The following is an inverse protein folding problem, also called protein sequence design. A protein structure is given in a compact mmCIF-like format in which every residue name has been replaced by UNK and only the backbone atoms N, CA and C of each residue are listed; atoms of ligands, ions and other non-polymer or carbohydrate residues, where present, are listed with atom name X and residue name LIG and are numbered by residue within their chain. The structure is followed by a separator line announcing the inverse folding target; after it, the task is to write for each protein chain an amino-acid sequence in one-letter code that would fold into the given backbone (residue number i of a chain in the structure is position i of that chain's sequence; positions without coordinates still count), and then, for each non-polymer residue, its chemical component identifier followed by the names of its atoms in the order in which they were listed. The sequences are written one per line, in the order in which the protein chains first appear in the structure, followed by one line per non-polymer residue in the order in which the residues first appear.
data_IF_295932320939
#
_entry.id   IF_295932320939
#
_cell.length_a   1.000
_cell.length_b   1.000
_cell.length_c   1.000
_cell.angle_alpha   90.00
_cell.angle_beta   90.00
_cell.angle_gamma   90.00
#
_symmetry.space_group_name_H-M   'P 1'
#
loop_
_entity.id
_entity.type
_entity.pdbx_description
1 polymer ?
#
# COMPACT_ATOMS: atom_id res chain seq x y z
N UNK A 1 -16.83 -2.74 -22.26
CA UNK A 1 -16.24 -2.48 -23.61
C UNK A 1 -15.53 -1.31 -23.85
N UNK A 2 -15.21 -0.16 -23.72
CA UNK A 2 -14.89 0.83 -23.96
C UNK A 2 -13.62 1.10 -22.97
N UNK A 3 -13.59 1.30 -21.59
CA UNK A 3 -12.70 1.33 -20.65
C UNK A 3 -11.80 -0.53 -21.13
N UNK A 4 -12.05 -1.28 -20.86
CA UNK A 4 -11.33 -2.41 -21.78
C UNK A 4 -10.43 -2.21 -22.61
N UNK A 5 -11.01 -1.53 -23.57
CA UNK A 5 -10.02 -1.09 -24.91
C UNK A 5 -9.13 -0.07 -24.11
N UNK A 6 -9.45 0.63 -23.86
CA UNK A 6 -8.20 2.03 -23.39
C UNK A 6 -7.49 1.01 -22.41
N UNK A 7 -7.73 0.18 -21.25
CA UNK A 7 -6.75 -0.38 -20.70
C UNK A 7 -5.82 -1.74 -21.68
N UNK A 8 -6.07 -2.26 -23.01
CA UNK A 8 -5.65 -3.07 -23.55
C UNK A 8 -4.58 -1.49 -24.84
N UNK A 9 -5.23 -0.53 -24.57
CA UNK A 9 -4.05 0.31 -25.35
C UNK A 9 -2.96 1.08 -24.55
N UNK A 10 -3.28 0.65 -23.47
CA UNK A 10 -2.38 0.78 -21.87
C UNK A 10 -0.96 0.38 -21.89
N UNK A 11 -1.73 -1.25 -22.38
CA UNK A 11 -0.84 -2.55 -22.48
C UNK A 11 0.01 -1.75 -23.77
N UNK A 12 -0.69 -1.74 -25.04
CA UNK A 12 0.34 -1.39 -26.49
C UNK A 12 1.63 -0.67 -25.93
N UNK A 13 1.10 0.55 -25.21
CA UNK A 13 1.99 1.70 -24.16
C UNK A 13 2.90 1.42 -23.62
N UNK A 14 2.95 -0.09 -23.19
CA UNK A 14 3.58 -0.51 -21.87
C UNK A 14 3.25 0.53 -20.75
N UNK A 15 2.32 1.00 -20.24
CA UNK A 15 2.05 2.08 -19.78
C UNK A 15 1.38 0.62 -18.40
N UNK A 16 1.03 -0.40 -18.85
CA UNK A 16 0.07 -1.57 -18.14
C UNK A 16 0.85 -2.84 -18.91
N UNK A 17 1.19 -4.13 -17.48
CA UNK A 17 1.08 -5.11 -18.03
C UNK A 17 0.11 -6.00 -18.46
N UNK A 18 0.27 -7.32 -19.13
CA UNK A 18 -1.13 -7.27 -19.51
C UNK A 18 -1.83 -8.12 -18.32
N UNK A 19 -1.40 -8.86 -17.50
CA UNK A 19 -1.70 -9.19 -15.91
C UNK A 19 -2.27 -8.25 -15.45
N UNK A 20 -1.89 -6.88 -15.53
CA UNK A 20 -2.37 -5.96 -14.67
C UNK A 20 -4.27 -5.77 -15.18
N UNK A 21 -4.21 -5.56 -16.43
CA UNK A 21 -5.62 -5.44 -17.39
C UNK A 21 -6.47 -7.01 -16.61
N UNK A 22 -5.92 -7.90 -17.07
CA UNK A 22 -6.47 -9.50 -17.03
C UNK A 22 -7.25 -9.57 -15.27
N UNK A 23 -5.99 -8.99 -14.39
CA UNK A 23 -6.43 -9.26 -12.86
C UNK A 23 -7.98 -7.97 -13.08
N UNK A 24 -7.97 -6.77 -13.31
CA UNK A 24 -8.76 -5.86 -13.10
C UNK A 24 -9.90 -6.41 -13.80
N UNK A 25 -10.40 -6.87 -14.72
CA UNK A 25 -11.12 -7.67 -15.78
C UNK A 25 -11.91 -9.05 -14.93
N UNK A 26 -11.15 -9.80 -14.33
CA UNK A 26 -10.91 -10.85 -13.22
C UNK A 26 -11.87 -10.74 -12.30
N UNK A 27 -11.47 -9.12 -11.58
CA UNK A 27 -12.12 -9.27 -10.48
C UNK A 27 -13.22 -8.01 -10.18
N UNK A 28 -13.06 -7.31 -11.15
CA UNK A 28 -14.06 -6.03 -11.11
C UNK A 28 -15.06 -6.21 -12.04
N UNK A 29 -14.66 -6.78 -13.18
CA UNK A 29 -15.86 -7.28 -14.16
C UNK A 29 -15.60 -5.20 -15.59
N UNK A 30 -16.64 -5.51 -16.47
CA UNK A 30 -17.13 -4.79 -16.82
C UNK A 30 -18.38 -3.57 -16.06
N UNK A 31 -19.10 -4.11 -14.92
CA UNK A 31 -19.81 -3.59 -14.33
C UNK A 31 -19.71 -2.44 -13.66
N UNK A 32 -18.39 -2.51 -13.11
CA UNK A 32 -17.58 -1.26 -12.25
C UNK A 32 -16.78 -0.45 -12.74
N UNK A 33 -16.66 0.60 -13.71
CA UNK A 33 -15.54 0.94 -14.33
C UNK A 33 -14.48 1.52 -13.51
N UNK A 34 -14.72 2.21 -11.99
CA UNK A 34 -14.29 2.93 -11.28
C UNK A 34 -13.12 1.72 -10.68
N UNK A 35 -13.62 0.88 -9.82
CA UNK A 35 -13.13 -0.19 -9.74
C UNK A 35 -12.25 -1.37 -10.61
N UNK A 36 -12.39 -1.39 -11.50
CA UNK A 36 -11.71 -1.97 -12.63
C UNK A 36 -10.24 -1.40 -12.84
N UNK A 37 -10.78 0.19 -12.94
CA UNK A 37 -9.36 1.02 -13.23
C UNK A 37 -8.42 1.01 -12.03
N UNK A 38 -9.27 1.10 -10.75
CA UNK A 38 -7.93 1.20 -9.24
C UNK A 38 -7.65 -0.40 -8.95
N UNK A 39 -8.33 -1.33 -9.78
CA UNK A 39 -7.39 -2.77 -9.37
C UNK A 39 -6.71 -3.04 -10.43
N UNK A 40 -6.65 -2.24 -11.84
CA UNK A 40 -5.55 -2.51 -12.64
C UNK A 40 -4.25 -1.26 -12.21
N UNK A 41 -4.76 0.19 -11.90
CA UNK A 41 -3.19 0.81 -11.01
C UNK A 41 -3.08 0.15 -9.86
N UNK A 42 -3.54 -0.81 -9.29
CA UNK A 42 -3.15 -1.58 -7.52
C UNK A 42 -2.29 -2.75 -8.18
N UNK A 43 -2.77 -3.34 -9.32
CA UNK A 43 -1.94 -4.19 -9.68
C UNK A 43 -0.29 -3.77 -10.29
N UNK A 44 -0.59 -2.56 -10.96
CA UNK A 44 0.64 -1.98 -11.72
C UNK A 44 1.34 -1.77 -10.75
N UNK A 45 1.16 -1.12 -9.75
CA UNK A 45 1.70 -0.39 -8.79
C UNK A 45 2.44 -1.33 -7.99
N UNK A 46 1.78 -2.53 -7.52
CA UNK A 46 2.19 -3.64 -6.80
C UNK A 46 3.25 -4.55 -7.68
N UNK A 47 3.74 -4.01 -8.62
CA UNK A 47 4.38 -5.03 -9.91
C UNK A 47 5.65 -3.93 -9.63
N UNK A 48 5.32 -2.62 -9.24
CA UNK A 48 6.66 -1.89 -9.46
C UNK A 48 7.38 -1.60 -7.79
N UNK A 49 6.72 -2.51 -6.79
CA UNK A 49 7.27 -2.85 -5.69
C UNK A 49 6.59 -1.94 -5.18
N UNK A 50 5.62 -1.24 -5.06
CA UNK A 50 4.65 -0.50 -4.32
C UNK A 50 3.68 -1.69 -3.14
N UNK A 51 3.19 -1.43 -1.78
CA UNK A 51 2.56 -2.11 -0.99
C UNK A 51 1.26 -1.97 -1.09
N UNK A 52 0.79 -0.62 -1.20
CA UNK A 52 -0.65 0.02 -1.79
C UNK A 52 -0.82 1.05 -2.93
N UNK A 53 -1.99 1.03 -2.81
CA UNK A 53 -2.34 2.13 -3.92
C UNK A 53 -3.22 3.51 -3.12
N UNK A 54 -2.43 4.44 -3.03
CA UNK A 54 -3.17 5.87 -2.30
C UNK A 54 -4.30 6.12 -2.56
N UNK A 55 -5.80 6.30 -2.14
CA UNK A 55 -6.90 7.25 -2.88
C UNK A 55 -6.55 8.56 -3.72
N UNK A 56 -5.37 9.34 -2.98
CA UNK A 56 -5.37 10.65 -3.56
C UNK A 56 -4.67 10.67 -4.75
N UNK A 57 -3.79 9.19 -5.20
CA UNK A 57 -3.55 9.13 -6.66
C UNK A 57 -4.73 8.92 -7.57
N UNK A 58 -6.37 8.45 -7.17
CA UNK A 58 -7.10 7.98 -7.76
C UNK A 58 -8.15 9.29 -8.15
N UNK A 59 -7.81 10.43 -7.05
CA UNK A 59 -8.46 11.58 -7.30
C UNK A 59 -7.62 12.60 -8.09
N UNK A 60 -8.43 13.26 -8.99
CA UNK A 60 -8.28 14.66 -10.13
C UNK A 60 -7.70 15.15 -9.43
N UNK A 61 -6.44 15.24 -9.38
CA UNK A 61 -5.30 16.43 -8.41
C UNK A 61 -4.06 16.54 -9.63
N UNK A 62 -3.29 16.79 -9.11
CA UNK A 62 -1.73 16.92 -9.77
C UNK A 62 -0.93 15.24 -9.53
N UNK A 63 -1.30 14.50 -8.29
CA UNK A 63 -0.48 13.51 -7.94
C UNK A 63 -1.26 12.25 -8.67
N UNK A 64 -2.51 12.48 -9.26
CA UNK A 64 -3.07 11.78 -10.33
C UNK A 64 -2.73 10.73 -11.46
N UNK A 65 -2.53 9.51 -11.54
CA UNK A 65 -1.51 8.93 -12.52
C UNK A 65 -2.24 9.29 -13.87
N UNK A 66 -1.26 8.94 -14.72
CA UNK A 66 -1.69 9.38 -16.09
C UNK A 66 -2.84 8.62 -16.89
N UNK A 67 -2.91 7.45 -16.37
CA UNK A 67 -3.88 6.37 -17.06
C UNK A 67 -5.12 6.88 -16.69
N UNK A 68 -5.37 7.91 -15.07
CA UNK A 68 -6.93 7.94 -15.32
C UNK A 68 -7.42 9.00 -16.01
N UNK A 69 -6.53 10.25 -16.79
CA UNK A 69 -6.53 11.50 -17.43
C UNK A 69 -7.52 10.39 -18.64
N UNK A 70 -7.25 9.45 -19.17
CA UNK A 70 -7.74 8.69 -20.44
C UNK A 70 -8.75 8.11 -20.42
N UNK A 71 -9.37 7.83 -18.72
CA UNK A 71 -10.05 6.86 -18.37
C UNK A 71 -11.13 7.98 -17.84
N UNK A 72 -11.11 8.87 -17.51
CA UNK A 72 -11.54 9.31 -16.84
C UNK A 72 -13.39 9.80 -17.48
N UNK A 73 -13.27 9.87 -18.28
CA UNK A 73 -14.75 10.38 -19.60
C UNK A 73 -16.00 8.30 -19.40
N UNK A 74 -14.85 7.19 -18.72
CA UNK A 74 -15.71 6.37 -18.59
C UNK A 74 -15.89 6.29 -17.30
N UNK A 75 -15.55 6.82 -16.37
CA UNK A 75 -15.63 6.53 -14.82
C UNK A 75 -16.17 7.69 -13.97
N UNK A 76 -16.44 9.03 -14.67
CA UNK A 76 -16.88 9.93 -14.57
C UNK A 76 -16.17 11.23 -13.25
N UNK A 77 -16.30 12.02 -13.26
CA UNK A 77 -15.89 13.02 -11.53
C UNK A 77 -16.30 12.11 -10.43
N UNK A 78 -15.79 10.95 -10.29
CA UNK A 78 -15.99 10.41 -9.07
C UNK A 78 -15.10 11.32 -7.83
N UNK A 79 -16.26 11.94 -7.07
CA UNK A 79 -15.88 12.43 -5.89
C UNK A 79 -15.93 11.72 -4.70
N UNK A 80 -16.14 10.74 -4.87
CA UNK A 80 -16.52 9.69 -3.16
C UNK A 80 -15.59 8.36 -4.12
N UNK A 81 -14.40 7.92 -4.17
CA UNK A 81 -13.87 6.70 -4.48
C UNK A 81 -13.75 5.54 -3.31
N UNK A 82 -13.78 5.76 -2.34
CA UNK A 82 -14.18 4.91 -0.63
C UNK A 82 -15.53 4.20 -1.11
N UNK A 83 -16.72 5.16 -1.50
CA UNK A 83 -17.72 4.48 -1.75
C UNK A 83 -18.28 3.56 -2.90
N UNK A 84 -17.85 4.16 -4.13
CA UNK A 84 -17.43 3.34 -5.20
C UNK A 84 -16.90 2.18 -4.93
N UNK A 85 -15.93 1.86 -4.58
CA UNK A 85 -14.71 0.81 -4.48
C UNK A 85 -15.93 -0.01 -3.24
N UNK A 86 -16.47 0.38 -2.00
CA UNK A 86 -16.85 -0.29 -1.14
C UNK A 86 -18.00 -1.28 -1.87
N UNK A 87 -18.69 -0.36 -3.06
CA UNK A 87 -19.90 -0.99 -3.38
C UNK A 87 -19.58 -2.24 -4.21
N UNK A 88 -18.55 -2.20 -4.51
CA UNK A 88 -18.09 -3.81 -5.49
C UNK A 88 -17.64 -4.59 -4.47
N UNK A 89 -18.50 -6.14 -4.73
CA UNK A 89 -17.69 -7.18 -3.83
C UNK A 89 -16.43 -7.58 -4.03
N UNK A 90 -15.42 -6.97 -4.66
CA UNK A 90 -14.12 -7.38 -4.87
C UNK A 90 -13.38 -6.18 -3.68
N UNK A 91 -13.83 -5.99 -3.16
CA UNK A 91 -13.25 -5.28 -1.89
C UNK A 91 -13.82 -4.90 -0.82
N UNK A 92 -13.35 -4.98 0.38
CA UNK A 92 -13.96 -5.04 1.77
C UNK A 92 -12.96 -4.38 2.35
N UNK A 93 -13.40 -3.92 3.92
CA UNK A 93 -12.19 -3.35 4.92
C UNK A 93 -11.78 -4.57 5.45
N UNK A 94 -11.16 -5.76 4.96
CA UNK A 94 -10.54 -7.16 6.08
C UNK A 94 -10.95 -7.27 6.63
N UNK A 95 -12.52 -7.48 6.68
CA UNK A 95 -14.04 -8.28 7.23
C UNK A 95 -14.04 -9.38 6.09
N UNK A 96 -14.38 -9.37 4.83
CA UNK A 96 -14.38 -10.46 3.93
C UNK A 96 -12.92 -10.84 3.21
N UNK A 97 -12.95 -11.74 2.62
CA UNK A 97 -11.77 -12.53 1.77
C UNK A 97 -12.12 -12.27 0.64
N UNK A 98 -11.81 -10.72 0.52
CA UNK A 98 -12.17 -10.28 -0.85
C UNK A 98 -10.84 -10.05 -1.43
N UNK A 99 -10.16 -10.00 -2.65
CA UNK A 99 -9.21 -9.76 -3.68
C UNK A 99 -8.86 -8.59 -3.22
N UNK A 100 -9.25 -7.47 -2.86
CA UNK A 100 -9.03 -5.84 -2.74
C UNK A 100 -9.34 -5.77 -0.59
N UNK A 101 -8.61 -4.82 -0.51
CA UNK A 101 -9.03 -4.62 0.82
C UNK A 101 -8.64 -3.11 0.96
N UNK A 102 -9.62 -2.22 1.24
CA UNK A 102 -9.12 -0.69 1.33
C UNK A 102 -9.30 -0.19 3.32
N UNK A 103 -8.15 -0.10 3.69
CA UNK A 103 -7.63 0.04 4.91
C UNK A 103 -7.39 2.24 4.56
N UNK A 104 -8.04 2.43 5.65
CA UNK A 104 -8.08 3.97 5.35
C UNK A 104 -8.17 4.69 4.11
N UNK A 105 -7.03 5.52 3.79
CA UNK A 105 -7.26 5.68 2.39
C UNK A 105 -6.09 5.18 1.36
N UNK A 106 -5.80 3.84 1.30
CA UNK A 106 -5.00 2.98 0.82
C UNK A 106 -5.73 1.57 0.70
N UNK A 107 -5.44 1.50 -0.80
CA UNK A 107 -5.97 0.34 -1.44
C UNK A 107 -5.00 -0.53 -1.60
N UNK A 108 -5.28 -1.87 -1.34
CA UNK A 108 -4.39 -2.98 -1.20
C UNK A 108 -4.69 -4.11 -1.40
N UNK A 109 -3.88 -4.75 -2.40
CA UNK A 109 -4.01 -6.20 -2.89
C UNK A 109 -3.89 -7.32 -0.97
N UNK A 110 -5.10 -7.96 -0.73
CA UNK A 110 -5.34 -8.89 -0.51
C UNK A 110 -3.84 -9.32 0.32
N UNK A 111 -3.23 -10.36 -0.71
CA UNK A 111 -1.87 -10.70 0.05
C UNK A 111 -0.85 -10.01 0.56
N UNK A 112 -0.60 -8.33 0.25
CA UNK A 112 -0.04 -7.23 0.69
C UNK A 112 -0.43 -7.33 2.04
N UNK A 113 -1.47 -6.62 2.33
CA UNK A 113 -2.35 -6.19 3.39
C UNK A 113 -2.00 -7.57 4.62
N UNK A 114 -2.34 -8.64 4.00
CA UNK A 114 -2.29 -9.71 4.82
C UNK A 114 -0.37 -10.12 5.53
N UNK A 115 0.35 -9.88 4.53
CA UNK A 115 1.60 -9.01 5.03
C UNK A 115 2.04 -8.32 5.43
N UNK A 116 1.68 -7.07 5.67
CA UNK A 116 1.57 -6.41 6.28
C UNK A 116 1.17 -6.18 7.80
N UNK A 117 0.44 -7.16 8.15
CA UNK A 117 -0.58 -7.34 9.50
C UNK A 117 0.41 -8.49 9.97
N UNK A 118 0.97 -9.61 8.75
CA UNK A 118 1.64 -10.42 9.81
C UNK A 118 3.12 -9.26 10.45
N UNK A 119 3.98 -8.96 9.92
CA UNK A 119 4.71 -8.03 10.12
C UNK A 119 4.46 -7.16 11.29
N UNK A 120 3.47 -6.24 11.48
CA UNK A 120 2.97 -5.84 12.48
C UNK A 120 2.35 -6.85 13.61
N UNK A 121 2.22 -8.12 13.27
CA UNK A 121 1.85 -8.90 14.41
C UNK A 121 2.98 -9.57 15.14
N UNK A 122 4.50 -9.82 14.38
CA UNK A 122 5.38 -10.06 14.25
C UNK A 122 6.01 -8.98 15.63
N UNK A 123 6.27 -8.21 15.04
CA UNK A 123 6.69 -6.58 15.60
C UNK A 123 5.95 -6.91 17.59
N UNK A 124 4.39 -6.59 17.34
CA UNK A 124 3.69 -6.67 18.76
C UNK A 124 3.53 -7.86 19.19
N UNK A 125 3.68 -8.63 18.68
CA UNK A 125 4.11 -10.37 19.70
C UNK A 125 5.22 -10.47 20.25
N UNK A 126 6.47 -10.30 19.49
CA UNK A 126 8.19 -10.25 19.95
C UNK A 126 8.54 -8.99 20.46
N UNK A 127 8.01 -8.19 20.23
CA UNK A 127 8.51 -6.73 21.29
C UNK A 127 7.88 -6.45 22.29
N UNK A 128 9.03 -7.62 23.50
CA UNK A 128 9.19 -7.80 25.04
C UNK A 128 9.82 -6.52 25.45
N UNK A 129 9.58 -6.16 26.03
CA UNK A 129 10.81 -4.91 27.00
C UNK A 129 11.67 -5.45 27.55
N UNK A 130 13.24 -5.37 27.56
CA UNK A 130 13.83 -6.46 27.95
C UNK A 130 14.46 -5.64 29.53
N UNK A 131 14.23 -6.14 30.41
CA UNK A 131 14.82 -5.32 31.65
C UNK A 131 16.28 -4.73 31.61
N UNK A 132 16.57 -4.18 31.46
CA UNK A 132 18.19 -3.29 31.47
C UNK A 132 18.33 -1.81 32.20
N UNK A 133 19.38 -1.82 32.76
CA UNK A 133 19.90 -0.86 34.11
C UNK A 133 20.06 0.29 32.57
N UNK A 134 18.98 1.19 32.10
CA UNK A 134 18.93 2.16 31.44
C UNK A 134 20.34 3.15 31.51
N UNK A 135 20.70 3.06 32.96
CA UNK A 135 22.06 4.19 33.24
C UNK A 135 22.94 3.60 32.74
N UNK A 136 23.52 2.15 33.03
CA UNK A 136 24.49 1.35 32.43
C UNK A 136 24.49 1.57 31.07
N UNK A 137 23.31 1.02 30.25
CA UNK A 137 23.15 1.47 28.95
C UNK A 137 23.22 2.54 28.29
N UNK A 138 23.02 3.81 28.75
CA UNK A 138 22.76 4.97 28.25
C UNK A 138 24.43 5.17 28.25
N UNK A 139 25.35 4.97 29.48
CA UNK A 139 26.64 5.72 28.91
C UNK A 139 27.59 4.99 28.60
N UNK A 140 27.25 3.35 28.25
CA UNK A 140 27.55 2.47 27.77
C UNK A 140 27.73 3.16 25.76
N UNK A 141 26.57 3.70 25.17
CA UNK A 141 26.43 4.47 24.26
C UNK A 141 26.59 5.66 23.66
N UNK A 142 26.89 6.24 24.85
CA UNK A 142 27.59 7.98 25.03
C UNK A 142 28.66 7.54 24.69
N UNK A 143 29.87 6.50 25.31
CA UNK A 143 31.12 6.29 24.88
C UNK A 143 31.31 5.55 23.30
N UNK A 144 30.55 4.82 22.83
CA UNK A 144 30.86 3.96 21.46
C UNK A 144 30.31 4.56 20.06
N UNK A 145 29.14 6.06 20.51
CA UNK A 145 28.40 7.17 19.47
C UNK A 145 29.10 8.38 20.09
N UNK A 146 29.60 9.64 18.68
CA UNK A 146 30.48 10.61 18.78
C UNK A 146 28.93 11.18 19.17
N UNK A 147 29.29 12.18 20.21
CA UNK A 147 28.55 13.36 20.34
C UNK A 147 28.02 14.40 18.98
N UNK A 148 26.54 14.24 18.57
CA UNK A 148 26.02 15.51 17.47
C UNK A 148 25.07 15.80 17.74
N UNK A 149 25.14 17.30 16.99
CA UNK A 149 23.78 18.05 17.23
C UNK A 149 22.51 17.61 16.46
N UNK A 150 22.53 16.23 15.80
CA UNK A 150 21.59 15.59 15.35
C UNK A 150 21.05 14.43 16.01
N UNK A 151 19.91 13.95 15.84
CA UNK A 151 19.76 12.48 16.15
C UNK A 151 20.24 11.34 15.46
N UNK A 152 21.66 10.50 16.47
CA UNK A 152 22.07 9.78 15.98
C UNK A 152 21.24 8.45 15.95
N UNK A 153 20.84 8.17 14.50
CA UNK A 153 20.00 6.98 14.27
C UNK A 153 20.74 5.20 15.04
N UNK A 154 22.04 5.84 14.24
CA UNK A 154 23.17 4.38 14.91
C UNK A 154 22.74 4.29 16.03
N UNK A 155 22.81 5.55 17.51
CA UNK A 155 22.83 5.00 18.66
C UNK A 155 21.66 4.72 19.31
N UNK A 156 20.51 5.32 18.88
CA UNK A 156 18.63 4.81 18.62
C UNK A 156 18.69 3.32 18.09
N UNK A 157 19.20 2.84 17.03
CA UNK A 157 18.79 1.20 16.94
C UNK A 157 19.39 0.02 17.58
N UNK A 158 20.83 0.87 18.26
CA UNK A 158 21.62 0.11 18.98
C UNK A 158 20.82 -0.02 20.77
N UNK A 159 20.06 0.93 20.67
CA UNK A 159 19.46 1.09 21.76
C UNK A 159 18.04 0.39 22.06
N UNK A 160 17.82 0.47 20.54
CA UNK A 160 16.33 -0.44 20.17
C UNK A 160 16.62 -1.73 20.00
N UNK A 161 17.47 -2.46 20.18
CA UNK A 161 18.40 -3.76 20.00
C UNK A 161 18.46 -4.38 20.92
N UNK A 162 19.68 -3.79 21.92
CA UNK A 162 19.41 -3.94 23.40
C UNK A 162 18.22 -4.10 24.30
N UNK A 163 16.70 -3.08 23.97
CA UNK A 163 16.31 -3.30 24.90
C UNK A 163 14.74 -4.20 24.86
N UNK A 164 14.56 -3.94 23.09
CA UNK A 164 13.93 -4.67 22.30
C UNK A 164 14.18 -6.14 22.15
N UNK A 165 13.79 -7.38 22.68
CA UNK A 165 13.74 -8.52 21.59
C UNK A 165 12.97 -8.58 20.29
N UNK A 166 13.92 -8.73 19.08
CA UNK A 166 13.17 -8.91 17.92
C UNK A 166 14.11 -10.43 17.73
N UNK A 167 13.15 -11.36 17.78
CA UNK A 167 13.54 -12.90 17.97
C UNK A 167 13.03 -13.35 16.73
#
# INVERSE_FOLDING_TARGET
MKLQKQLLEAVEHKQLRPLDVQFALTVAGDEHPAVTLAAALLSHDAGEGHVCLPLSRLENNEASHPLLATCVSEIGELQNWEECLLASQAVSRGDEPTPMILCGDRLYLNRMWCNERTVARFFNEVNHAIEVDEALLAQTLDKLFPVSDEINWQKVAAAVALTRRIS
#
